data_IF_974906117619
#
_entry.id   IF_974906117619
#
_cell.length_a   1.000
_cell.length_b   1.000
_cell.length_c   1.000
_cell.angle_alpha   90.00
_cell.angle_beta   90.00
_cell.angle_gamma   90.00
#
_symmetry.space_group_name_H-M   'P 1'
#
loop_
_entity.id
_entity.type
_entity.pdbx_description
1 polymer ?
#
# COMPACT_ATOMS: atom_id res chain seq x y z
N UNK A 1 -32.72 -36.48 51.72
CA UNK A 1 -31.51 -36.18 52.13
C UNK A 1 -30.47 -35.98 51.47
N UNK A 2 -29.69 -34.45 51.17
CA UNK A 2 -28.95 -34.01 49.94
C UNK A 2 -28.16 -34.28 50.95
N UNK A 3 -26.53 -35.00 49.31
CA UNK A 3 -25.21 -34.90 49.64
C UNK A 3 -24.37 -34.04 48.39
N UNK A 4 -23.42 -33.36 48.43
CA UNK A 4 -23.24 -33.02 47.87
C UNK A 4 -22.21 -33.32 46.54
N UNK A 5 -22.32 -33.46 45.25
CA UNK A 5 -20.87 -33.88 44.33
C UNK A 5 -20.31 -32.43 44.09
N UNK A 6 -19.32 -32.69 44.63
CA UNK A 6 -17.88 -31.54 44.14
C UNK A 6 -17.59 -31.52 43.16
N UNK A 7 -17.93 -30.78 42.46
CA UNK A 7 -17.87 -30.18 41.12
C UNK A 7 -16.68 -29.24 40.71
N UNK A 8 -15.02 -30.17 40.48
CA UNK A 8 -13.91 -29.55 40.74
C UNK A 8 -13.76 -28.51 39.08
N UNK A 9 -14.09 -27.62 39.09
CA UNK A 9 -14.14 -26.82 37.82
C UNK A 9 -12.31 -26.21 38.02
N UNK A 10 -11.58 -27.30 36.96
CA UNK A 10 -10.63 -26.63 36.39
C UNK A 10 -10.59 -25.62 35.10
N UNK A 11 -10.17 -24.17 35.82
CA UNK A 11 -10.23 -23.45 34.77
C UNK A 11 -8.75 -22.99 34.53
N UNK A 12 -8.33 -23.95 33.18
CA UNK A 12 -7.54 -23.91 32.18
C UNK A 12 -7.02 -22.16 31.51
N UNK A 13 -6.74 -21.35 32.07
CA UNK A 13 -6.44 -20.18 31.92
C UNK A 13 -5.22 -20.01 30.21
N UNK A 14 -5.58 -20.45 28.77
CA UNK A 14 -5.03 -20.25 28.30
C UNK A 14 -4.76 -18.71 27.06
N UNK A 15 -3.67 -18.27 28.44
CA UNK A 15 -2.70 -16.59 27.39
C UNK A 15 -2.75 -17.51 26.63
N UNK A 16 -2.83 -16.38 25.49
CA UNK A 16 -2.74 -16.51 24.01
C UNK A 16 -1.05 -15.68 24.07
N UNK A 17 0.06 -16.34 24.09
CA UNK A 17 1.10 -15.88 24.00
C UNK A 17 0.90 -15.21 22.33
N UNK A 18 0.51 -14.05 22.10
CA UNK A 18 0.68 -12.94 20.85
C UNK A 18 2.66 -12.49 21.37
N UNK A 19 3.21 -13.58 19.99
CA UNK A 19 4.54 -13.40 19.49
C UNK A 19 4.40 -12.25 18.49
N UNK A 20 4.52 -10.70 18.95
CA UNK A 20 5.41 -9.82 18.24
C UNK A 20 6.50 -10.31 16.95
N UNK A 21 6.72 -10.75 16.13
CA UNK A 21 8.05 -11.26 15.58
C UNK A 21 8.56 -9.72 14.90
N UNK A 22 9.42 -8.91 15.67
CA UNK A 22 9.94 -7.82 15.20
C UNK A 22 11.46 -8.19 14.99
N UNK A 23 11.60 -8.83 13.87
CA UNK A 23 12.60 -9.11 13.09
C UNK A 23 13.42 -8.15 12.07
N UNK A 24 14.20 -6.95 13.02
CA UNK A 24 14.88 -5.94 12.10
C UNK A 24 16.27 -7.07 12.37
N UNK A 25 16.72 -7.09 10.95
CA UNK A 25 18.22 -7.43 10.37
C UNK A 25 18.29 -8.47 8.99
N UNK A 26 17.63 -8.51 8.02
CA UNK A 26 17.78 -9.36 7.51
C UNK A 26 18.81 -9.41 6.57
N UNK A 27 19.75 -9.49 6.92
CA UNK A 27 21.14 -9.52 6.17
C UNK A 27 21.10 -11.22 5.16
N UNK A 28 20.08 -11.29 4.56
CA UNK A 28 20.02 -11.91 3.44
C UNK A 28 20.23 -11.57 2.14
N UNK A 29 21.39 -12.55 1.17
CA UNK A 29 21.35 -12.33 0.06
C UNK A 29 20.33 -12.26 -0.99
N UNK A 30 19.68 -11.23 -0.83
CA UNK A 30 18.53 -11.00 -1.78
C UNK A 30 18.23 -10.81 -3.57
N UNK A 31 20.01 -10.48 -4.14
CA UNK A 31 20.48 -10.51 -5.56
C UNK A 31 19.45 -11.68 -6.24
N UNK A 32 19.55 -12.70 -5.58
CA UNK A 32 18.63 -13.65 -6.56
C UNK A 32 16.99 -14.14 -5.99
N UNK A 33 16.37 -13.34 -5.47
CA UNK A 33 15.04 -13.34 -5.41
C UNK A 33 14.19 -12.74 -6.96
N UNK A 34 13.33 -13.47 -6.95
CA UNK A 34 12.60 -12.27 -7.65
C UNK A 34 11.68 -11.59 -7.38
N UNK A 35 10.96 -10.51 -8.43
CA UNK A 35 10.66 -9.40 -8.05
C UNK A 35 9.45 -9.53 -7.16
N UNK A 36 8.42 -10.47 -7.01
CA UNK A 36 7.13 -10.41 -6.25
C UNK A 36 7.77 -10.97 -4.73
N UNK A 37 8.57 -11.93 -4.78
CA UNK A 37 9.17 -12.62 -3.53
C UNK A 37 9.89 -11.08 -2.54
N UNK A 38 10.83 -10.24 -3.65
CA UNK A 38 11.35 -9.11 -3.12
C UNK A 38 10.54 -8.12 -2.21
N UNK A 39 9.27 -7.97 -3.07
CA UNK A 39 7.89 -6.94 -3.06
C UNK A 39 7.93 -7.56 -1.88
N UNK A 40 7.13 -8.92 -2.00
CA UNK A 40 6.29 -9.02 -0.56
C UNK A 40 7.53 -9.23 0.70
N UNK A 41 8.66 -9.15 0.91
CA UNK A 41 9.58 -9.04 2.12
C UNK A 41 9.27 -7.55 2.27
N UNK A 42 9.37 -6.61 1.43
CA UNK A 42 9.73 -5.38 1.89
C UNK A 42 8.48 -4.61 1.95
N UNK A 43 7.65 -4.72 1.23
CA UNK A 43 5.97 -4.22 1.37
C UNK A 43 5.41 -4.80 2.39
N UNK A 44 5.57 -6.04 2.69
CA UNK A 44 4.49 -6.56 3.65
C UNK A 44 4.84 -7.29 4.71
N UNK A 45 6.22 -7.50 4.52
CA UNK A 45 7.19 -8.49 5.56
C UNK A 45 6.22 -10.02 5.62
N UNK A 46 6.47 -10.39 4.36
CA UNK A 46 6.19 -11.69 4.32
C UNK A 46 6.98 -12.44 3.03
N UNK A 47 7.40 -14.10 4.19
CA UNK A 47 8.78 -14.26 3.16
C UNK A 47 7.86 -15.70 2.77
N UNK A 48 6.75 -16.11 3.37
CA UNK A 48 6.17 -16.77 2.67
C UNK A 48 4.63 -16.88 2.22
N UNK A 49 4.55 -16.98 0.98
CA UNK A 49 3.12 -16.73 0.23
C UNK A 49 3.05 -17.84 -1.18
N UNK A 50 1.72 -17.98 -1.44
CA UNK A 50 1.24 -18.76 -2.94
C UNK A 50 0.58 -17.58 -3.95
N UNK A 51 1.12 -18.44 -4.99
CA UNK A 51 0.21 -17.02 -5.82
C UNK A 51 -0.73 -16.44 -5.76
N UNK A 52 -2.10 -17.33 -5.17
CA UNK A 52 -3.32 -16.99 -4.62
C UNK A 52 -3.18 -15.92 -3.99
N UNK A 53 -2.75 -15.85 -3.02
CA UNK A 53 -2.54 -14.86 -1.61
C UNK A 53 -1.52 -13.62 -1.95
N UNK A 54 -0.59 -13.72 -3.09
CA UNK A 54 -0.04 -12.67 -3.76
C UNK A 54 -1.10 -11.90 -4.76
N UNK A 55 -1.80 -12.31 -5.53
CA UNK A 55 -3.03 -11.83 -6.04
C UNK A 55 -3.58 -11.30 -5.48
N UNK A 56 -4.63 -11.95 -4.63
CA UNK A 56 -5.85 -11.09 -3.64
C UNK A 56 -5.03 -10.11 -2.33
N UNK A 57 -3.56 -9.95 -2.04
CA UNK A 57 -3.28 -9.06 -1.58
C UNK A 57 -3.23 -7.45 -2.27
N UNK A 58 -3.19 -7.84 -3.62
CA UNK A 58 -2.89 -6.66 -4.79
C UNK A 58 -4.11 -6.80 -5.60
N UNK A 59 -5.54 -7.39 -4.89
CA UNK A 59 -6.42 -7.01 -5.80
C UNK A 59 -7.25 -6.03 -4.66
N UNK A 60 -7.38 -4.55 -4.92
CA UNK A 60 -7.22 -3.63 -4.13
C UNK A 60 -8.56 -3.31 -4.06
N UNK A 61 -9.50 -3.62 -5.18
CA UNK A 61 -11.25 -3.57 -5.27
C UNK A 61 -11.98 -5.00 -4.79
N UNK A 62 -11.39 -5.80 -4.52
CA UNK A 62 -11.50 -7.34 -4.06
C UNK A 62 -12.99 -7.83 -5.16
N UNK A 63 -12.02 -7.14 -6.92
CA UNK A 63 -12.95 -7.67 -8.03
C UNK A 63 -12.50 -8.95 -8.23
N UNK A 64 -11.30 -9.94 -8.17
CA UNK A 64 -10.91 -11.13 -8.43
C UNK A 64 -9.93 -10.64 -9.65
N UNK A 65 -10.05 -9.44 -10.08
CA UNK A 65 -9.12 -9.15 -11.48
C UNK A 65 -8.29 -8.14 -11.22
N UNK A 66 -7.36 -7.96 -11.90
CA UNK A 66 -6.50 -6.85 -11.78
C UNK A 66 -6.46 -6.15 -12.95
N UNK A 67 -6.92 -4.64 -12.61
CA UNK A 67 -6.25 -3.53 -13.61
C UNK A 67 -5.12 -3.19 -14.12
N UNK A 68 -5.38 -2.28 -15.11
CA UNK A 68 -4.24 -1.68 -15.41
C UNK A 68 -3.53 -1.03 -14.04
N UNK A 69 -4.93 -0.57 -13.54
CA UNK A 69 -4.29 0.73 -12.57
C UNK A 69 -3.96 -0.23 -10.89
N UNK A 70 -4.23 -1.45 -11.28
CA UNK A 70 -3.97 -2.57 -9.68
C UNK A 70 -2.25 -2.82 -10.19
N UNK A 71 -1.87 -3.23 -11.72
CA UNK A 71 -0.70 -3.41 -11.85
C UNK A 71 0.13 -2.30 -11.82
N UNK A 72 -0.47 -0.96 -12.51
CA UNK A 72 0.83 0.43 -12.11
C UNK A 72 0.32 0.44 -10.66
N UNK A 73 -0.17 0.02 -9.28
CA UNK A 73 0.06 0.93 -8.22
C UNK A 73 0.97 -0.24 -7.95
N UNK A 74 1.06 -1.49 -7.91
CA UNK A 74 1.38 -2.63 -7.40
C UNK A 74 2.96 -2.63 -7.54
N UNK A 75 3.31 -1.84 -9.06
CA UNK A 75 4.30 -1.82 -9.03
C UNK A 75 5.05 -0.10 -8.88
N UNK A 76 3.98 0.44 -8.16
CA UNK A 76 4.66 1.90 -7.74
C UNK A 76 4.74 2.37 -8.54
N UNK A 77 4.12 2.48 -9.96
CA UNK A 77 4.66 3.23 -10.71
C UNK A 77 4.15 4.47 -10.95
N UNK A 78 3.26 5.02 -10.65
CA UNK A 78 3.09 6.62 -9.82
C UNK A 78 3.11 7.26 -8.80
N UNK A 79 4.15 6.22 -7.84
CA UNK A 79 4.62 6.97 -6.38
C UNK A 79 6.07 8.10 -7.37
N UNK A 80 6.12 8.74 -5.88
CA UNK A 80 6.82 9.82 -5.76
C UNK A 80 8.57 9.40 -6.12
N UNK A 81 8.81 8.17 -5.65
CA UNK A 81 10.08 7.55 -5.71
C UNK A 81 10.32 7.61 -7.57
N UNK A 82 9.58 6.78 -8.13
CA UNK A 82 9.31 6.50 -9.43
C UNK A 82 8.50 8.03 -10.51
N UNK A 83 8.81 9.30 -9.86
CA UNK A 83 8.39 10.27 -10.30
C UNK A 83 9.52 10.61 -12.27
N UNK A 84 10.52 9.69 -11.98
CA UNK A 84 11.70 9.88 -13.70
C UNK A 84 11.21 9.13 -14.44
N UNK A 85 10.48 8.20 -13.99
CA UNK A 85 9.68 7.27 -15.44
C UNK A 85 8.44 8.17 -16.46
N UNK A 86 8.61 8.11 -17.45
CA UNK A 86 8.06 8.52 -18.20
C UNK A 86 6.48 7.57 -18.48
N UNK A 87 5.43 8.33 -18.96
CA UNK A 87 4.44 7.30 -19.26
C UNK A 87 4.66 6.64 -20.30
N UNK A 88 5.16 6.72 -21.29
CA UNK A 88 5.94 6.03 -22.36
C UNK A 88 6.02 4.29 -21.62
N UNK A 89 7.21 4.69 -20.49
CA UNK A 89 7.85 3.52 -20.05
C UNK A 89 7.13 3.05 -18.93
N UNK A 90 5.99 3.32 -17.79
CA UNK A 90 5.03 3.17 -17.43
C UNK A 90 3.98 2.01 -17.92
N UNK A 91 3.83 2.71 -19.24
CA UNK A 91 2.87 1.86 -20.62
C UNK A 91 4.00 0.55 -20.97
N UNK A 92 5.08 0.79 -21.10
CA UNK A 92 5.44 0.16 -21.47
C UNK A 92 5.68 -1.35 -20.30
N UNK A 93 6.18 -1.02 -19.23
CA UNK A 93 5.77 -1.90 -18.40
C UNK A 93 4.49 -2.97 -18.00
N UNK A 94 3.20 -2.10 -18.38
CA UNK A 94 2.02 -2.65 -18.01
C UNK A 94 1.91 -3.74 -19.48
N UNK A 95 2.43 -3.11 -20.66
CA UNK A 95 2.29 -4.00 -22.05
C UNK A 95 3.19 -5.20 -21.43
N UNK A 96 4.19 -5.51 -21.26
CA UNK A 96 5.13 -6.56 -20.97
C UNK A 96 4.50 -7.47 -19.82
N UNK A 97 3.55 -7.02 -18.89
CA UNK A 97 2.85 -8.04 -17.35
C UNK A 97 1.80 -8.59 -18.25
N UNK A 98 0.66 -7.72 -18.88
CA UNK A 98 -0.21 -8.41 -19.48
C UNK A 98 0.22 -8.72 -20.56
N UNK A 99 1.11 -8.99 -21.76
CA UNK A 99 1.23 -10.30 -22.22
C UNK A 99 1.96 -11.41 -21.53
N UNK A 100 2.25 -11.30 -20.26
CA UNK A 100 2.28 -12.57 -19.56
C UNK A 100 1.22 -12.80 -19.15
N UNK A 101 0.29 -11.99 -18.47
CA UNK A 101 -0.93 -12.56 -17.44
C UNK A 101 -2.46 -12.77 -18.27
N UNK A 102 -2.52 -12.16 -19.43
CA UNK A 102 -3.68 -11.53 -19.80
C UNK A 102 -3.22 -12.23 -21.33
N UNK A 103 -2.94 -13.70 -21.41
CA UNK A 103 -3.15 -14.57 -22.68
C UNK A 103 -4.29 -14.30 -23.93
N UNK A 104 -5.47 -14.13 -23.55
CA UNK A 104 -6.53 -14.01 -24.24
C UNK A 104 -6.49 -12.28 -25.02
N UNK A 105 -6.28 -11.32 -23.97
CA UNK A 105 -6.06 -9.71 -24.14
C UNK A 105 -7.51 -9.20 -23.40
N UNK A 106 -7.87 -9.86 -22.56
CA UNK A 106 -9.35 -9.20 -22.57
C UNK A 106 -8.70 -7.87 -21.53
N UNK A 107 -7.59 -7.11 -21.83
CA UNK A 107 -7.71 -6.11 -20.89
C UNK A 107 -7.98 -6.17 -19.44
N UNK A 108 -7.72 -7.44 -18.68
CA UNK A 108 -7.73 -7.95 -17.14
C UNK A 108 -6.68 -8.81 -16.87
N UNK A 109 -6.00 -9.23 -16.04
CA UNK A 109 -5.68 -10.61 -15.15
C UNK A 109 -6.54 -11.22 -14.48
N UNK A 110 -6.96 -12.31 -14.65
CA UNK A 110 -7.97 -12.72 -13.53
C UNK A 110 -7.12 -13.70 -12.83
N UNK A 111 -7.46 -14.02 -11.66
CA UNK A 111 -7.16 -14.78 -10.25
C UNK A 111 -6.74 -16.09 -11.10
N UNK A 112 -7.50 -16.84 -11.90
CA UNK A 112 -7.38 -17.73 -12.19
C UNK A 112 -6.00 -17.86 -13.61
N UNK A 113 -5.80 -17.15 -14.52
CA UNK A 113 -4.69 -16.71 -15.17
C UNK A 113 -3.54 -16.44 -14.79
N UNK A 114 -3.49 -15.69 -13.49
CA UNK A 114 -2.07 -15.17 -12.72
C UNK A 114 -1.73 -16.62 -11.95
N UNK A 115 -2.99 -17.65 -11.08
CA UNK A 115 -2.10 -18.18 -10.63
C UNK A 115 -1.59 -19.39 -11.40
N UNK A 116 -2.41 -19.81 -12.87
CA UNK A 116 -2.36 -20.90 -13.54
C UNK A 116 -0.58 -20.62 -13.93
N UNK A 117 -0.60 -19.31 -14.81
CA UNK A 117 0.29 -19.07 -15.39
C UNK A 117 1.43 -19.26 -14.61
N UNK A 118 2.04 -18.42 -13.08
CA UNK A 118 2.78 -18.50 -12.23
C UNK A 118 3.13 -20.30 -12.02
N UNK A 119 1.98 -21.76 -11.52
CA UNK A 119 2.64 -22.42 -11.82
C UNK A 119 3.09 -23.17 -12.64
N UNK A 120 3.15 -22.30 -14.13
CA UNK A 120 3.86 -22.21 -15.51
C UNK A 120 4.91 -22.29 -15.42
N UNK A 121 5.63 -21.83 -14.25
CA UNK A 121 6.58 -20.84 -13.88
C UNK A 121 7.10 -19.06 -14.91
N UNK A 122 5.83 -19.12 -15.01
CA UNK A 122 5.90 -17.30 -15.37
C UNK A 122 6.20 -16.52 -14.02
N UNK A 123 6.24 -15.34 -14.15
CA UNK A 123 7.01 -14.38 -13.12
C UNK A 123 6.66 -13.12 -13.70
N UNK A 124 6.46 -12.07 -12.21
CA UNK A 124 6.31 -11.04 -12.16
C UNK A 124 8.01 -10.22 -13.03
N UNK A 125 7.78 -9.76 -13.78
CA UNK A 125 9.67 -9.54 -14.40
C UNK A 125 9.92 -8.17 -12.96
N UNK A 126 11.01 -8.09 -12.91
CA UNK A 126 11.72 -7.01 -12.45
C UNK A 126 11.65 -5.26 -13.43
N UNK A 127 11.77 -4.73 -13.21
CA UNK A 127 11.45 -3.37 -14.47
C UNK A 127 12.95 -2.41 -13.86
N UNK A 128 12.94 -2.74 -12.60
CA UNK A 128 14.30 -1.51 -12.16
C UNK A 128 13.34 -0.28 -11.41
N UNK A 129 12.22 -0.62 -10.92
CA UNK A 129 10.68 0.63 -10.40
C UNK A 129 11.25 0.14 -8.75
N UNK A 130 11.95 -0.47 -8.06
CA UNK A 130 12.42 -0.26 -6.52
C UNK A 130 11.70 -2.17 -6.07
N UNK A 131 11.14 -2.08 -5.25
CA UNK A 131 10.32 -3.29 -4.41
C UNK A 131 8.70 -3.20 -5.33
N UNK A 132 8.18 -1.91 -5.52
CA UNK A 132 7.03 -1.38 -5.77
C UNK A 132 6.25 -0.44 -4.22
N UNK A 133 5.42 0.32 -4.45
CA UNK A 133 5.12 0.65 -3.14
C UNK A 133 3.53 1.06 -3.69
N UNK A 134 2.53 0.79 -2.80
CA UNK A 134 1.33 0.76 -2.98
C UNK A 134 0.58 1.46 -1.96
N UNK A 135 1.21 1.58 -0.49
CA UNK A 135 0.70 2.21 0.21
C UNK A 135 0.09 3.63 0.40
N UNK A 136 -0.54 4.16 1.70
CA UNK A 136 -0.62 5.62 1.33
C UNK A 136 1.08 6.31 1.78
N UNK A 137 0.58 7.61 1.96
CA UNK A 137 2.15 7.99 2.80
C UNK A 137 2.20 7.88 4.32
N UNK A 138 1.13 7.48 4.73
CA UNK A 138 1.50 6.66 6.00
C UNK A 138 1.96 5.45 6.11
N UNK A 139 2.03 4.88 5.57
CA UNK A 139 1.85 3.24 5.53
C UNK A 139 3.57 3.45 4.84
N UNK A 140 3.50 4.21 3.93
CA UNK A 140 5.11 4.07 3.27
C UNK A 140 6.08 4.59 4.37
N UNK A 141 6.15 6.03 4.61
CA UNK A 141 6.85 6.13 6.25
C UNK A 141 6.98 5.18 7.15
N UNK A 142 5.86 4.42 7.83
CA UNK A 142 5.63 3.64 8.84
C UNK A 142 6.93 2.78 8.22
N UNK A 143 6.62 1.66 7.54
CA UNK A 143 7.44 0.24 7.13
C UNK A 143 8.39 0.62 6.68
N UNK A 144 9.13 1.69 5.77
CA UNK A 144 10.44 2.01 4.95
C UNK A 144 11.20 2.69 5.57
N UNK A 145 10.61 3.75 6.80
CA UNK A 145 11.80 4.43 7.47
C UNK A 145 11.30 4.24 9.09
N UNK A 146 10.07 4.36 9.76
CA UNK A 146 9.82 4.42 10.96
C UNK A 146 10.62 3.12 11.63
N UNK A 147 9.76 1.74 10.92
CA UNK A 147 10.19 0.58 11.60
C UNK A 147 11.86 0.54 11.72
N UNK A 148 12.20 1.01 10.06
CA UNK A 148 13.16 0.97 10.55
C UNK A 148 14.69 1.43 10.97
N UNK A 149 14.48 2.52 11.59
CA UNK A 149 15.21 3.41 11.87
C UNK A 149 14.45 3.86 13.03
N UNK A 150 13.39 4.19 13.99
CA UNK A 150 12.92 4.18 14.90
C UNK A 150 12.39 2.97 15.99
N UNK A 151 11.44 2.11 15.38
CA UNK A 151 10.97 0.85 16.13
C UNK A 151 9.94 1.41 17.46
N UNK A 152 9.60 0.92 17.78
CA UNK A 152 8.07 0.36 18.96
C UNK A 152 8.47 1.55 19.85
N UNK A 153 9.44 1.55 20.45
CA UNK A 153 10.12 2.11 21.80
C UNK A 153 10.21 3.71 21.21
N UNK A 154 10.25 4.41 20.10
CA UNK A 154 10.86 5.67 19.59
C UNK A 154 9.53 6.46 20.36
N UNK A 155 10.19 8.00 21.07
CA UNK A 155 9.86 9.37 21.05
C UNK A 155 9.66 10.16 20.24
N UNK A 156 8.72 11.22 19.87
CA UNK A 156 8.44 12.04 19.36
C UNK A 156 10.00 12.71 19.08
N UNK A 157 10.85 13.10 20.32
CA UNK A 157 12.12 13.97 20.29
C UNK A 157 13.13 13.12 19.83
N UNK A 158 12.92 11.57 18.99
CA UNK A 158 13.90 11.20 18.21
C UNK A 158 13.40 11.27 16.73
N UNK A 159 12.40 11.33 16.42
CA UNK A 159 11.80 11.68 14.84
C UNK A 159 12.29 12.32 14.49
N UNK A 160 13.87 12.49 14.41
CA UNK A 160 14.32 14.00 13.51
C UNK A 160 15.33 14.17 12.30
N UNK A 161 15.04 12.62 11.95
CA UNK A 161 15.61 12.42 10.22
C UNK A 161 15.45 13.06 9.58
N UNK A 162 15.99 13.96 8.40
CA UNK A 162 15.35 14.49 7.21
C UNK A 162 13.63 13.51 6.54
N UNK A 163 13.98 12.92 6.41
CA UNK A 163 12.60 11.77 6.23
C UNK A 163 11.06 12.32 7.38
N UNK A 164 11.84 12.24 8.46
CA UNK A 164 10.56 12.27 9.29
C UNK A 164 10.15 13.94 9.07
N UNK A 165 11.11 14.98 9.41
CA UNK A 165 10.74 16.11 8.92
C UNK A 165 9.66 16.44 7.71
N UNK A 166 10.55 15.97 6.75
CA UNK A 166 9.53 15.63 5.43
C UNK A 166 8.04 15.11 5.41
N UNK A 167 8.06 13.90 6.20
CA UNK A 167 6.68 13.42 6.72
C UNK A 167 5.87 14.10 7.23
N UNK A 168 6.07 14.80 8.35
CA UNK A 168 5.09 16.20 8.93
C UNK A 168 5.08 17.04 8.66
N UNK A 169 5.93 17.42 7.94
CA UNK A 169 6.02 18.57 6.56
C UNK A 169 4.92 18.63 5.99
N UNK A 170 4.78 17.30 5.50
CA UNK A 170 3.37 17.12 4.43
C UNK A 170 2.09 16.77 5.16
N UNK A 171 1.95 16.21 6.06
CA UNK A 171 0.60 16.23 7.10
C UNK A 171 0.25 17.76 7.18
N UNK A 172 1.28 18.56 7.71
CA UNK A 172 1.23 19.87 8.07
C UNK A 172 0.62 20.90 6.86
N UNK A 173 0.92 20.54 5.70
CA UNK A 173 0.16 20.97 4.65
C UNK A 173 -0.94 20.31 4.07
N UNK A 174 -1.35 18.94 4.22
CA UNK A 174 -2.47 18.55 4.22
C UNK A 174 -3.99 18.80 4.52
N UNK A 175 -3.45 19.32 6.31
CA UNK A 175 -4.30 19.45 7.57
C UNK A 175 -5.10 21.11 6.89
N UNK A 176 -3.63 21.75 6.70
CA UNK A 176 -3.76 23.04 5.93
C UNK A 176 -4.70 23.47 5.24
N UNK A 177 -4.57 22.88 4.28
CA UNK A 177 -5.73 22.47 2.93
C UNK A 177 -6.97 21.72 3.25
N UNK A 178 -7.10 20.98 4.29
CA UNK A 178 -8.71 20.39 4.53
C UNK A 178 -9.12 21.50 5.16
N UNK A 179 -8.04 22.32 6.52
CA UNK A 179 -9.12 23.12 7.03
C UNK A 179 -10.08 24.63 6.24
N UNK A 180 -8.90 24.14 4.87
CA UNK A 180 -9.29 25.56 3.81
C UNK A 180 -11.12 24.92 3.01
N UNK A 181 -10.55 23.55 3.08
CA UNK A 181 -11.95 22.76 2.27
C UNK A 181 -12.82 23.04 2.78
N UNK A 182 -12.60 22.59 4.36
CA UNK A 182 -13.69 22.30 5.40
C UNK A 182 -14.62 24.06 5.32
N UNK A 183 -13.96 24.93 5.65
CA UNK A 183 -14.37 26.39 5.21
C UNK A 183 -15.10 26.44 4.20
N UNK A 184 -14.48 26.30 3.16
CA UNK A 184 -15.46 26.43 1.83
C UNK A 184 -16.60 26.18 1.37
N UNK A 185 -16.38 24.21 2.44
CA UNK A 185 -17.83 23.68 2.42
C UNK A 185 -18.76 24.34 3.24
N UNK A 186 -18.29 24.77 4.25
CA UNK A 186 -19.28 25.53 5.41
C UNK A 186 -20.00 26.82 4.76
N UNK A 187 -19.87 27.18 3.96
CA UNK A 187 -20.17 28.63 3.12
C UNK A 187 -21.57 27.40 1.93
N UNK A 188 -22.60 28.36 2.52
CA UNK A 188 -23.62 28.27 1.34
C UNK A 188 -23.53 28.48 -0.12
N UNK A 189 -22.30 29.93 -0.49
CA UNK A 189 -22.02 30.06 -1.41
C UNK A 189 -20.66 30.63 -1.47
N UNK A 190 -19.89 30.31 -2.70
CA UNK A 190 -18.37 30.43 -2.49
C UNK A 190 -18.48 31.24 -3.68
N UNK A 191 -18.26 32.75 -3.08
CA UNK A 191 -18.32 33.67 -4.31
C UNK A 191 -17.65 33.64 -5.55
N UNK A 192 -16.26 33.31 -5.05
CA UNK A 192 -14.81 33.18 -6.03
C UNK A 192 -15.56 31.89 -7.32
N UNK A 193 -16.28 30.64 -7.30
CA UNK A 193 -16.83 30.46 -7.62
C UNK A 193 -18.45 30.42 -9.14
N UNK A 194 -18.45 31.63 -8.74
CA UNK A 194 -19.49 32.28 -9.58
C UNK A 194 -19.17 32.41 -10.70
N UNK A 195 -19.70 32.24 -12.17
CA UNK A 195 -19.60 32.60 -13.01
C UNK A 195 -19.68 33.50 -13.64
N UNK A 196 -18.69 34.75 -14.46
CA UNK A 196 -18.79 36.06 -14.58
C UNK A 196 -20.02 36.43 -14.97
N UNK A 197 -21.10 35.57 -15.67
CA UNK A 197 -22.13 36.32 -16.24
C UNK A 197 -23.33 36.21 -15.14
N UNK A 198 -22.91 35.94 -13.95
CA UNK A 198 -24.25 35.95 -12.87
C UNK A 198 -23.61 36.86 -11.82
N UNK A 199 -22.19 37.03 -12.34
CA UNK A 199 -21.74 38.77 -11.45
C UNK A 199 -22.72 40.09 -11.93
N UNK A 200 -22.87 40.69 -11.13
CA UNK A 200 -24.09 42.41 -11.12
C UNK A 200 -22.71 43.23 -11.56
N UNK A 201 -23.36 43.37 -12.78
CA UNK A 201 -22.44 44.70 -13.59
C UNK A 201 -22.16 45.58 -12.66
N UNK A 202 -21.51 46.12 -12.46
CA UNK A 202 -20.88 47.40 -12.24
C UNK A 202 -21.98 48.79 -12.62
N UNK A 203 -23.08 48.71 -11.62
CA UNK A 203 -23.94 49.85 -12.39
C UNK A 203 -23.25 51.67 -12.49
N UNK A 204 -22.93 52.54 -13.66
CA UNK A 204 -22.06 53.53 -14.02
C UNK A 204 -22.89 54.49 -13.53
#
# INVERSE_FOLDING_TARGET
>A
MISPRSILLALLAFTPSIYAHGSHGDNQDRSNLDWATLHMMEEHHITSFDARSFFSLHDYDNSGLWTTDEVRRTYGLDDESNAALTEERKQQILREVFNIFDPLKTGVISANDYVRLTQQGKKLPDFGTGPGHHGDMEYEYEIHHFEKYHGDDAKEEDLTHPEDIEHFRKHDREYAESLRLEKLESMDIVLANIPAKFLKSPSA
#
